data_IF_227092900968
#
_entry.id   IF_227092900968
#
_cell.length_a   1.000
_cell.length_b   1.000
_cell.length_c   1.000
_cell.angle_alpha   90.00
_cell.angle_beta   90.00
_cell.angle_gamma   90.00
#
_symmetry.space_group_name_H-M   'P 1'
#
loop_
_entity.id
_entity.type
_entity.pdbx_description
1 polymer ?
#
# COMPACT_ATOMS: atom_id res chain seq x y z
N UNK A 1 -7.84 12.77 16.25
CA UNK A 1 -6.71 12.51 16.54
C UNK A 1 -5.58 12.84 16.19
N UNK A 2 -4.97 13.79 17.32
CA UNK A 2 -3.68 13.75 17.61
C UNK A 2 -2.22 12.98 16.57
N UNK A 3 -1.47 12.99 15.58
CA UNK A 3 0.00 12.20 15.27
C UNK A 3 0.78 11.30 17.09
N UNK A 4 0.68 11.76 17.39
CA UNK A 4 1.71 11.49 19.01
C UNK A 4 0.88 10.56 19.79
N UNK A 5 -0.85 10.88 19.81
CA UNK A 5 -1.68 9.76 20.50
C UNK A 5 -1.69 8.74 19.46
N UNK A 6 -1.93 8.98 18.55
CA UNK A 6 -1.78 7.02 17.15
C UNK A 6 -0.71 6.88 17.41
N UNK A 7 0.73 7.56 16.68
CA UNK A 7 1.63 6.77 17.24
C UNK A 7 1.90 6.04 19.16
N UNK A 8 1.11 6.36 19.76
CA UNK A 8 1.67 6.28 21.05
C UNK A 8 0.33 5.25 21.15
N UNK A 9 -1.15 4.89 20.92
CA UNK A 9 -1.83 3.97 20.77
C UNK A 9 -0.95 2.72 19.91
N UNK A 10 -0.89 2.59 18.87
CA UNK A 10 0.57 1.86 17.74
C UNK A 10 1.23 1.08 18.42
N UNK A 11 2.07 1.49 19.22
CA UNK A 11 3.08 1.66 20.08
C UNK A 11 2.85 0.53 21.05
N UNK A 12 1.85 1.30 21.64
CA UNK A 12 1.41 0.32 23.16
C UNK A 12 0.40 -0.71 22.60
N UNK A 13 -0.19 -1.00 21.66
CA UNK A 13 -0.83 -2.05 20.60
C UNK A 13 0.40 -3.37 20.58
N UNK A 14 1.35 -2.60 20.32
CA UNK A 14 2.88 -3.63 19.64
C UNK A 14 3.41 -4.21 20.99
N UNK A 15 3.17 -3.54 22.39
CA UNK A 15 3.65 -4.20 23.32
C UNK A 15 2.70 -5.19 23.90
N UNK A 16 1.65 -5.13 23.68
CA UNK A 16 0.51 -5.57 24.09
C UNK A 16 0.52 -6.82 23.36
N UNK A 17 0.20 -6.70 22.39
CA UNK A 17 -0.01 -7.72 20.78
C UNK A 17 0.73 -8.00 19.98
N UNK A 18 2.53 -8.04 19.82
CA UNK A 18 3.46 -8.02 18.72
C UNK A 18 2.78 -8.67 17.77
N UNK A 19 2.30 -9.98 18.00
CA UNK A 19 1.69 -10.93 16.80
C UNK A 19 1.29 -10.22 15.66
N UNK A 20 0.37 -9.58 16.05
CA UNK A 20 -0.51 -8.74 15.18
C UNK A 20 0.38 -8.02 14.12
N UNK A 21 1.60 -7.65 14.43
CA UNK A 21 2.35 -7.02 13.53
C UNK A 21 3.16 -7.49 12.53
N UNK A 22 3.56 -8.65 12.93
CA UNK A 22 4.36 -9.99 12.48
C UNK A 22 3.82 -10.03 10.68
N UNK A 23 2.40 -9.61 10.35
CA UNK A 23 2.66 -9.96 9.40
C UNK A 23 2.48 -8.85 8.20
N UNK A 24 2.29 -7.65 8.77
CA UNK A 24 2.93 -6.56 7.82
C UNK A 24 4.29 -5.61 8.07
N UNK A 25 4.72 -6.66 9.02
CA UNK A 25 6.59 -5.73 8.96
C UNK A 25 6.74 -7.14 7.69
N UNK A 26 6.66 -8.29 8.09
CA UNK A 26 7.07 -9.29 6.80
C UNK A 26 6.95 -8.72 5.39
N UNK A 27 5.65 -8.30 5.36
CA UNK A 27 5.11 -7.42 3.80
C UNK A 27 5.74 -6.56 3.38
N UNK A 28 6.29 -5.43 4.68
CA UNK A 28 6.50 -4.06 4.57
C UNK A 28 8.58 -4.48 3.76
N UNK A 29 9.06 -5.01 4.65
CA UNK A 29 10.23 -5.69 3.93
C UNK A 29 10.43 -6.16 2.62
N UNK A 30 9.31 -7.29 2.81
CA UNK A 30 8.86 -7.75 1.14
C UNK A 30 9.16 -6.47 -0.01
N UNK A 31 8.35 -5.67 0.26
CA UNK A 31 7.98 -4.36 -0.50
C UNK A 31 9.44 -3.50 -0.64
N UNK A 32 9.84 -3.42 0.78
CA UNK A 32 11.21 -2.65 0.86
C UNK A 32 12.75 -3.33 -0.44
N UNK A 33 12.76 -4.78 -0.67
CA UNK A 33 13.41 -5.13 -1.59
C UNK A 33 12.93 -4.83 -2.82
N UNK A 34 11.66 -4.62 -3.28
CA UNK A 34 11.02 -4.15 -4.99
C UNK A 34 11.38 -2.67 -4.94
N UNK A 35 10.82 -1.91 -4.08
CA UNK A 35 11.22 -0.48 -3.98
C UNK A 35 12.65 -0.41 -4.52
N UNK A 36 13.41 -0.89 -3.46
CA UNK A 36 14.99 -0.43 -3.37
C UNK A 36 15.58 -1.12 -5.22
N UNK A 37 15.09 -2.11 -5.47
CA UNK A 37 15.65 -2.80 -6.67
C UNK A 37 15.22 -1.75 -8.02
N UNK A 38 13.69 -1.02 -7.77
CA UNK A 38 13.13 -0.62 -9.18
C UNK A 38 13.58 1.42 -8.67
N UNK A 39 14.01 1.79 -7.80
CA UNK A 39 15.31 2.58 -7.56
C UNK A 39 16.46 2.56 -7.85
N UNK A 40 17.08 1.68 -7.72
CA UNK A 40 18.67 1.27 -8.00
C UNK A 40 18.34 1.15 -9.63
N UNK A 41 17.59 0.49 -10.28
CA UNK A 41 17.50 0.25 -11.85
C UNK A 41 17.26 1.35 -12.29
N UNK A 42 16.26 2.09 -12.16
CA UNK A 42 15.88 3.75 -12.79
C UNK A 42 17.03 4.82 -12.04
N UNK A 43 18.10 4.95 -11.80
CA UNK A 43 18.84 5.38 -11.09
C UNK A 43 19.90 4.92 -12.05
N UNK A 44 20.39 3.47 -12.28
CA UNK A 44 21.35 3.08 -12.79
C UNK A 44 21.23 3.65 -14.34
N UNK A 45 19.87 3.58 -15.08
CA UNK A 45 19.85 3.56 -16.00
C UNK A 45 19.06 4.86 -16.92
N UNK A 46 19.22 5.82 -15.59
CA UNK A 46 18.42 6.90 -15.93
C UNK A 46 19.00 8.01 -17.65
N UNK A 47 19.76 7.65 -17.97
CA UNK A 47 20.68 8.11 -19.48
C UNK A 47 19.38 7.80 -20.51
N UNK A 48 19.89 6.18 -20.66
CA UNK A 48 18.80 5.65 -21.28
C UNK A 48 17.17 5.69 -21.46
N UNK A 49 16.94 6.10 -20.07
CA UNK A 49 15.13 6.15 -19.94
C UNK A 49 15.29 7.77 -20.62
N UNK A 50 16.20 8.52 -20.32
CA UNK A 50 15.63 9.82 -20.79
C UNK A 50 16.19 9.86 -22.81
N UNK A 51 17.02 9.35 -22.98
CA UNK A 51 17.44 9.02 -24.29
C UNK A 51 16.08 8.25 -25.01
N UNK A 52 15.88 7.54 -24.82
CA UNK A 52 14.43 6.58 -25.27
C UNK A 52 12.88 7.98 -25.02
N UNK A 53 13.48 8.25 -24.32
CA UNK A 53 12.09 9.25 -24.16
C UNK A 53 12.04 10.65 -25.10
N UNK A 54 13.72 10.87 -24.99
CA UNK A 54 13.64 12.35 -25.81
C UNK A 54 12.78 12.07 -27.91
N UNK A 55 12.76 10.64 -28.01
CA UNK A 55 12.59 10.30 -29.34
C UNK A 55 13.77 10.40 -30.72
N UNK A 56 15.34 10.48 -30.06
CA UNK A 56 16.45 10.37 -30.99
C UNK A 56 16.61 8.98 -31.41
N UNK A 57 17.08 8.59 -32.39
CA UNK A 57 17.72 7.01 -32.67
C UNK A 57 18.69 6.65 -31.95
N UNK A 58 18.04 5.37 -31.87
CA UNK A 58 19.22 4.68 -30.74
C UNK A 58 19.96 3.71 -31.54
N UNK A 59 21.27 4.09 -30.99
CA UNK A 59 22.31 3.07 -31.20
C UNK A 59 22.21 1.58 -30.64
N UNK A 60 22.99 0.51 -31.40
CA UNK A 60 22.82 -0.33 -31.21
C UNK A 60 23.04 -1.16 -29.92
N UNK A 61 23.97 -0.75 -29.05
CA UNK A 61 24.25 -0.64 -28.11
C UNK A 61 23.03 -0.66 -27.03
N UNK A 62 22.97 1.09 -27.32
CA UNK A 62 21.51 1.38 -26.32
C UNK A 62 20.68 0.59 -26.60
N UNK A 63 19.88 0.08 -27.66
CA UNK A 63 19.17 -1.00 -27.88
C UNK A 63 19.37 -2.14 -26.98
N UNK A 64 20.51 -2.60 -27.05
CA UNK A 64 20.82 -3.78 -25.66
C UNK A 64 20.39 -3.34 -24.51
N UNK A 65 20.90 -2.03 -23.89
CA UNK A 65 20.35 -1.33 -22.88
C UNK A 65 19.48 -1.24 -22.58
N UNK A 66 18.23 -0.89 -23.39
CA UNK A 66 16.95 -0.67 -23.08
C UNK A 66 16.09 -2.48 -23.38
N UNK A 67 16.33 -3.07 -24.01
CA UNK A 67 16.09 -4.48 -24.08
C UNK A 67 16.66 -5.27 -22.34
N UNK A 68 17.51 -5.04 -21.93
CA UNK A 68 18.10 -5.46 -20.61
C UNK A 68 17.06 -4.87 -19.56
N UNK A 69 16.74 -3.29 -19.49
CA UNK A 69 16.07 -2.42 -18.53
C UNK A 69 14.27 -2.66 -19.04
N UNK A 70 14.15 -3.46 -20.13
CA UNK A 70 12.55 -3.72 -20.53
C UNK A 70 12.34 -4.87 -19.60
N UNK A 71 13.20 -5.79 -19.97
CA UNK A 71 13.23 -6.89 -19.08
C UNK A 71 13.46 -7.28 -17.33
N UNK A 72 13.96 -6.44 -17.27
CA UNK A 72 14.09 -6.06 -15.75
C UNK A 72 12.70 -5.57 -14.97
N UNK A 73 12.28 -4.83 -15.84
CA UNK A 73 10.88 -3.64 -14.94
C UNK A 73 9.47 -5.02 -15.55
N UNK A 74 10.05 -5.45 -16.40
CA UNK A 74 9.04 -6.71 -16.60
C UNK A 74 9.18 -7.36 -15.52
N UNK A 75 10.62 -8.02 -14.82
CA UNK A 75 10.13 -9.11 -13.85
C UNK A 75 9.85 -7.80 -12.42
N UNK A 76 10.57 -6.94 -12.20
CA UNK A 76 10.17 -6.17 -11.22
C UNK A 76 8.42 -5.99 -11.42
N UNK A 77 7.83 -5.89 -12.06
CA UNK A 77 6.31 -6.22 -12.48
C UNK A 77 5.34 -7.23 -12.06
N UNK A 78 6.37 -7.99 -12.42
CA UNK A 78 5.88 -9.97 -11.90
C UNK A 78 5.90 -10.12 -10.46
N UNK A 79 7.49 -9.48 -9.74
CA UNK A 79 7.23 -9.75 -8.75
C UNK A 79 6.26 -8.85 -7.74
N UNK A 80 6.30 -7.48 -8.32
CA UNK A 80 5.47 -6.45 -7.53
C UNK A 80 4.00 -6.50 -7.77
N UNK A 81 3.16 -7.65 -8.74
CA UNK A 81 2.15 -8.71 -8.59
C UNK A 81 1.97 -9.70 -7.48
N UNK A 82 2.86 -10.56 -7.23
CA UNK A 82 3.33 -12.00 -6.74
C UNK A 82 3.09 -11.23 -5.08
N UNK A 83 3.78 -9.86 -4.95
CA UNK A 83 3.67 -9.19 -3.54
C UNK A 83 2.01 -8.71 -3.48
N UNK A 84 1.91 -7.94 -4.14
CA UNK A 84 -0.02 -7.61 -4.09
C UNK A 84 -0.39 -8.39 -4.01
N UNK A 85 -0.93 -9.96 -4.10
CA UNK A 85 -1.18 -10.81 -3.89
C UNK A 85 -0.86 -11.27 -2.36
N UNK A 86 0.00 -11.21 -2.19
CA UNK A 86 0.45 -11.78 -1.02
C UNK A 86 0.35 -10.31 0.58
N UNK A 87 0.57 -8.97 -0.09
CA UNK A 87 -0.30 -7.87 0.61
C UNK A 87 -1.61 -7.84 1.13
N UNK A 88 -2.63 -8.49 0.05
CA UNK A 88 -3.90 -8.24 -0.10
C UNK A 88 -4.58 -9.49 1.25
N UNK A 89 -3.77 -10.75 0.51
CA UNK A 89 -3.93 -11.99 1.32
C UNK A 89 -3.67 -11.56 3.20
N UNK A 90 -2.88 -10.24 3.25
CA UNK A 90 -1.86 -10.18 4.66
C UNK A 90 -3.26 -9.52 5.48
N UNK A 91 -3.41 -8.41 4.74
CA UNK A 91 -4.70 -7.66 4.72
C UNK A 91 -6.03 -8.03 5.56
N UNK A 92 -6.59 -8.92 4.30
CA UNK A 92 -7.75 -10.39 4.61
C UNK A 92 -7.02 -11.04 6.20
N UNK A 93 -6.26 -11.00 6.07
CA UNK A 93 -5.70 -11.43 7.91
C UNK A 93 -6.91 -10.64 9.34
N UNK A 94 -6.50 -9.48 8.61
CA UNK A 94 -6.81 -8.62 9.71
C UNK A 94 -8.28 -8.38 10.37
N UNK A 95 -9.10 -8.59 9.77
CA UNK A 95 -10.90 -9.07 10.41
C UNK A 95 -10.83 -9.92 11.33
N UNK A 96 -10.13 -10.81 11.00
CA UNK A 96 -9.94 -12.22 11.77
C UNK A 96 -9.11 -12.25 12.76
N UNK A 97 -7.90 -11.52 12.70
CA UNK A 97 -7.09 -11.23 13.97
C UNK A 97 -7.58 -10.47 14.84
N UNK A 98 -8.68 -9.31 14.61
CA UNK A 98 -8.68 -8.42 15.33
C UNK A 98 -10.54 -9.05 15.76
N UNK A 99 -10.81 -10.03 14.99
CA UNK A 99 -11.79 -10.71 15.79
C UNK A 99 -11.55 -11.69 17.20
N UNK A 100 -10.62 -12.48 16.47
CA UNK A 100 -10.36 -13.78 17.70
C UNK A 100 -9.69 -12.58 18.99
N UNK A 101 -8.59 -11.57 18.39
CA UNK A 101 -8.68 -10.76 19.66
C UNK A 101 -9.47 -10.68 21.10
N UNK A 102 -10.44 -9.77 19.97
CA UNK A 102 -11.74 -9.18 21.14
C UNK A 102 -12.76 -10.36 21.40
N UNK A 103 -12.85 -11.20 20.70
CA UNK A 103 -13.86 -12.19 21.12
C UNK A 103 -13.34 -13.58 22.01
N UNK A 104 -11.93 -14.09 21.61
CA UNK A 104 -11.37 -15.36 22.40
C UNK A 104 -10.28 -15.65 23.06
N UNK A 105 -9.44 -13.71 23.16
CA UNK A 105 -7.96 -13.70 23.87
C UNK A 105 -6.75 -14.65 23.30
N UNK A 106 -6.84 -15.24 22.20
CA UNK A 106 -5.87 -16.41 21.57
C UNK A 106 -5.54 -15.54 20.12
N UNK A 107 -4.54 -15.28 19.77
CA UNK A 107 -4.56 -14.61 17.92
C UNK A 107 -3.99 -15.99 17.32
N UNK A 108 -4.24 -16.66 16.20
CA UNK A 108 -3.87 -17.62 15.42
C UNK A 108 -3.65 -16.87 14.40
N UNK A 109 -2.30 -16.48 13.86
CA UNK A 109 -1.77 -16.50 12.42
C UNK A 109 -2.03 -17.27 11.66
N UNK A 110 -1.94 -18.90 11.83
CA UNK A 110 -2.19 -19.58 11.05
C UNK A 110 -3.42 -20.32 10.98
N UNK A 111 -4.73 -19.63 11.50
CA UNK A 111 -5.86 -19.89 11.20
C UNK A 111 -6.20 -18.36 10.78
N UNK A 112 -6.19 -17.36 10.68
CA UNK A 112 -6.09 -16.13 9.86
C UNK A 112 -6.07 -16.30 8.43
N UNK A 113 -4.54 -16.93 8.74
CA UNK A 113 -4.27 -16.89 7.36
C UNK A 113 -4.90 -17.93 6.30
N UNK A 114 -5.68 -19.53 7.01
CA UNK A 114 -6.09 -20.44 6.57
C UNK A 114 -7.78 -19.45 6.09
N UNK A 115 -7.98 -18.68 6.64
CA UNK A 115 -9.41 -18.04 6.68
C UNK A 115 -9.13 -16.93 5.06
N UNK A 116 -8.11 -16.68 5.41
CA UNK A 116 -8.09 -15.69 4.08
C UNK A 116 -7.64 -16.06 2.93
N UNK A 117 -6.94 -17.31 2.71
CA UNK A 117 -6.88 -18.35 1.76
C UNK A 117 -8.03 -18.61 1.05
N UNK A 118 -8.96 -19.60 2.29
CA UNK A 118 -10.29 -19.64 1.65
C UNK A 118 -11.26 -18.76 0.64
N UNK A 119 -10.95 -17.74 1.55
CA UNK A 119 -11.74 -16.61 0.44
C UNK A 119 -10.90 -15.71 -0.01
N UNK A 120 -9.85 -16.30 -0.82
CA UNK A 120 -8.59 -15.81 -1.58
C UNK A 120 -9.58 -15.21 -3.22
N UNK A 121 -10.43 -16.01 -3.41
CA UNK A 121 -11.32 -16.43 -4.67
C UNK A 121 -12.06 -15.13 -4.56
N UNK A 122 -12.69 -14.46 -3.64
CA UNK A 122 -13.92 -13.12 -3.59
C UNK A 122 -12.59 -11.77 -3.66
N UNK A 123 -11.74 -12.29 -2.79
CA UNK A 123 -11.09 -11.01 -1.96
C UNK A 123 -9.91 -10.42 -2.59
N UNK A 124 -9.21 -11.31 -3.59
CA UNK A 124 -8.02 -11.19 -4.54
C UNK A 124 -8.73 -10.66 -5.80
N UNK A 125 -9.57 -10.84 -6.41
CA UNK A 125 -9.92 -10.38 -7.48
C UNK A 125 -10.40 -8.96 -7.41
N UNK A 126 -11.31 -8.85 -6.49
CA UNK A 126 -11.79 -7.69 -5.75
C UNK A 126 -11.06 -6.76 -5.46
N UNK A 127 -9.94 -6.77 -5.23
CA UNK A 127 -8.70 -5.79 -5.17
C UNK A 127 -8.15 -5.52 -6.00
N UNK A 128 -7.75 -6.82 -6.74
CA UNK A 128 -7.34 -6.64 -8.12
C UNK A 128 -7.78 -5.36 -9.15
N UNK A 129 -9.15 -5.92 -9.72
CA UNK A 129 -10.28 -4.38 -10.20
C UNK A 129 -10.14 -3.66 -9.73
N UNK A 130 -9.73 -2.93 -7.89
CA UNK A 130 -9.87 -1.90 -7.14
C UNK A 130 -8.21 -1.01 -8.22
N UNK A 131 -7.23 -1.85 -7.69
CA UNK A 131 -6.16 -1.76 -7.96
C UNK A 131 -6.01 -1.21 -9.60
N UNK A 132 -6.62 -1.59 -10.46
CA UNK A 132 -6.59 -2.01 -12.05
C UNK A 132 -7.41 -0.44 -12.24
N UNK A 133 -8.17 -0.20 -12.08
CA UNK A 133 -9.57 1.05 -11.54
C UNK A 133 -8.62 2.09 -11.00
N UNK A 134 -7.75 2.17 -10.15
CA UNK A 134 -6.82 3.15 -10.02
C UNK A 134 -5.70 3.57 -10.75
N UNK A 135 -4.99 2.55 -10.85
CA UNK A 135 -3.47 2.57 -11.74
C UNK A 135 -3.73 2.88 -13.70
N UNK A 136 -4.94 2.75 -14.26
CA UNK A 136 -5.34 3.06 -15.38
C UNK A 136 -5.54 4.42 -15.65
N UNK A 137 -6.56 5.18 -14.44
CA UNK A 137 -6.70 6.52 -14.47
C UNK A 137 -5.20 7.45 -14.21
N UNK A 138 -4.58 6.77 -13.64
CA UNK A 138 -3.40 7.37 -13.14
C UNK A 138 -2.10 6.90 -13.87
N UNK A 139 -2.51 6.18 -14.54
CA UNK A 139 -1.14 5.94 -15.46
C UNK A 139 -1.50 7.20 -16.85
N UNK A 140 -2.89 6.85 -16.85
CA UNK A 140 -3.06 8.01 -18.16
C UNK A 140 -2.68 9.76 -17.99
N UNK A 141 -3.26 10.34 -16.55
CA UNK A 141 -2.95 11.46 -16.10
C UNK A 141 -1.39 11.72 -15.68
N UNK A 142 -0.37 10.59 -14.97
CA UNK A 142 1.16 10.72 -15.30
C UNK A 142 1.66 11.03 -16.51
N UNK A 143 1.18 10.59 -17.46
CA UNK A 143 1.13 10.65 -19.01
C UNK A 143 1.54 12.33 -19.53
N UNK A 144 0.64 12.73 -18.74
CA UNK A 144 0.12 14.50 -18.71
C UNK A 144 1.46 14.99 -18.41
N UNK A 145 1.57 14.65 -16.85
CA UNK A 145 2.90 14.98 -16.41
C UNK A 145 4.24 14.98 -17.24
N UNK A 146 4.12 13.88 -17.82
CA UNK A 146 5.48 13.73 -18.78
C UNK A 146 5.53 14.76 -20.06
N UNK A 147 3.96 15.32 -20.62
CA UNK A 147 3.72 16.44 -21.40
C UNK A 147 3.83 17.61 -20.77
N UNK A 148 3.93 17.44 -19.86
CA UNK A 148 3.92 18.98 -19.37
C UNK A 148 5.37 20.10 -19.22
N UNK A 149 5.14 21.27 -19.69
CA UNK A 149 6.15 22.08 -20.28
C UNK A 149 6.40 22.82 -18.85
N UNK A 150 5.60 22.86 -17.78
CA UNK A 150 5.48 23.68 -16.95
C UNK A 150 6.08 23.30 -15.60
N UNK A 151 6.72 23.54 -14.25
CA UNK A 151 6.61 22.65 -13.17
C UNK A 151 5.20 22.66 -12.16
N UNK A 152 4.71 23.58 -12.53
CA UNK A 152 3.16 24.23 -12.03
C UNK A 152 2.42 23.14 -12.48
N UNK A 153 2.09 22.82 -13.87
CA UNK A 153 1.08 21.66 -14.46
C UNK A 153 1.35 20.39 -13.78
N UNK A 154 3.45 20.32 -13.89
CA UNK A 154 3.74 18.70 -13.22
C UNK A 154 3.02 18.62 -11.60
N UNK A 155 2.97 19.76 -10.73
CA UNK A 155 2.79 20.17 -9.42
C UNK A 155 1.57 19.52 -9.30
N UNK A 156 0.42 20.66 -10.21
CA UNK A 156 -0.91 20.25 -10.32
C UNK A 156 -1.45 18.51 -10.27
N UNK A 157 -0.88 17.92 -11.28
CA UNK A 157 -1.74 16.53 -11.75
C UNK A 157 -1.38 15.75 -10.42
N UNK A 158 -0.10 16.01 -9.81
CA UNK A 158 0.73 15.34 -9.12
C UNK A 158 0.06 15.20 -7.63
N UNK A 159 -0.97 16.65 -7.24
CA UNK A 159 -1.48 17.09 -6.21
C UNK A 159 -3.30 16.32 -6.54
N UNK A 160 -3.19 16.22 -7.66
CA UNK A 160 -4.84 15.73 -8.28
C UNK A 160 -4.60 13.96 -7.99
N UNK A 161 -3.33 13.00 -8.57
CA UNK A 161 -3.00 11.74 -8.18
C UNK A 161 -2.80 11.30 -6.44
N UNK A 162 -2.27 12.66 -5.95
CA UNK A 162 -2.26 11.98 -4.44
C UNK A 162 -3.87 12.25 -4.10
N UNK A 163 -4.37 13.18 -4.54
CA UNK A 163 -5.49 13.37 -4.26
C UNK A 163 -6.93 11.97 -3.87
N UNK A 164 -7.00 11.60 -5.50
CA UNK A 164 -7.69 10.72 -5.46
C UNK A 164 -7.01 9.43 -4.84
N UNK A 165 -5.48 8.67 -4.72
CA UNK A 165 -5.54 8.00 -4.20
C UNK A 165 -6.03 8.04 -2.79
N UNK A 166 -5.72 9.31 -1.54
CA UNK A 166 -6.10 9.41 -0.41
C UNK A 166 -8.14 9.35 -0.41
N UNK A 167 -8.70 9.59 -1.64
CA UNK A 167 -9.93 9.33 -1.68
C UNK A 167 -10.29 8.65 -1.40
N UNK A 168 -9.49 7.94 -2.34
CA UNK A 168 -9.74 6.02 -2.40
C UNK A 168 -9.36 5.07 -1.11
N UNK A 169 -8.45 5.68 -0.65
CA UNK A 169 -8.00 4.89 1.04
C UNK A 169 -9.10 5.45 1.89
N UNK A 170 -9.60 6.42 1.55
CA UNK A 170 -11.31 6.57 2.30
C UNK A 170 -12.24 5.73 2.03
N UNK A 171 -12.52 5.81 0.65
CA UNK A 171 -14.31 5.01 0.03
C UNK A 171 -13.67 3.73 0.64
N UNK A 172 -12.37 3.09 0.76
CA UNK A 172 -12.77 1.20 0.71
C UNK A 172 -11.78 0.77 1.89
N UNK A 173 -11.75 2.20 3.15
CA UNK A 173 -11.32 1.65 4.29
C UNK A 173 -11.92 0.69 5.26
N UNK A 174 -13.15 0.19 5.34
CA UNK A 174 -13.98 -1.28 5.51
C UNK A 174 -14.42 -2.40 4.18
N UNK A 175 -13.29 -2.30 3.36
CA UNK A 175 -13.64 -3.40 2.75
C UNK A 175 -13.34 -4.68 3.08
N UNK A 176 -12.28 -4.69 3.35
CA UNK A 176 -11.34 -5.78 4.21
C UNK A 176 -12.60 -6.50 5.23
N UNK A 177 -12.72 -5.73 6.08
CA UNK A 177 -13.80 -6.63 7.00
C UNK A 177 -15.26 -6.65 6.38
N UNK A 178 -15.87 -6.11 5.47
CA UNK A 178 -16.98 -6.27 4.96
C UNK A 178 -16.79 -8.11 4.49
N UNK A 179 -15.88 -7.78 3.24
CA UNK A 179 -15.84 -9.04 2.98
C UNK A 179 -15.42 -10.24 3.45
N UNK A 180 -14.44 -9.98 4.61
CA UNK A 180 -14.01 -11.16 5.23
C UNK A 180 -15.06 -11.97 6.37
N UNK A 181 -15.56 -10.70 7.12
CA UNK A 181 -16.83 -11.04 7.88
C UNK A 181 -18.27 -11.49 7.73
N UNK A 182 -18.58 -10.58 6.03
CA UNK A 182 -19.70 -11.07 6.12
C UNK A 182 -19.68 -12.25 4.99
N UNK A 183 -21.15 -12.78 4.93
CA UNK A 183 -21.20 -13.69 3.75
C UNK A 183 -21.65 -13.33 2.89
N UNK A 184 -22.73 -12.02 2.89
CA UNK A 184 -22.97 -11.50 1.66
C UNK A 184 -22.37 -11.21 0.24
N UNK A 185 -23.29 -10.85 -0.46
CA UNK A 185 -22.99 -10.62 -1.76
C UNK A 185 -21.51 -9.69 -1.98
N UNK A 186 -20.84 -9.30 -3.03
CA UNK A 186 -19.92 -7.94 -2.93
C UNK A 186 -20.81 -6.75 -2.90
N UNK A 187 -21.43 -7.25 -3.90
CA UNK A 187 -22.36 -5.63 -3.76
C UNK A 187 -22.80 -5.29 -2.42
N UNK A 188 -23.30 -6.07 -1.99
CA UNK A 188 -23.71 -5.40 -0.53
C UNK A 188 -22.61 -4.93 0.63
N UNK A 189 -21.64 -5.63 0.40
CA UNK A 189 -20.29 -4.78 1.21
C UNK A 189 -19.63 -4.16 0.43
N UNK A 190 -19.80 -3.41 -0.73
CA UNK A 190 -19.11 -2.30 -0.93
C UNK A 190 -20.54 -1.37 -0.22
N UNK A 191 -21.97 -1.39 -0.35
CA UNK A 191 -22.57 -0.22 0.59
C UNK A 191 -22.42 -0.39 1.25
N UNK A 192 -22.40 -1.48 2.04
CA UNK A 192 -22.34 -1.49 3.74
C UNK A 192 -20.81 -0.23 4.27
N UNK A 193 -19.57 -0.77 3.31
CA UNK A 193 -18.59 -0.19 3.18
C UNK A 193 -18.72 1.30 3.17
N UNK A 194 -18.92 1.88 2.00
CA UNK A 194 -19.75 3.03 1.70
C UNK A 194 -20.14 3.71 2.77
N UNK A 195 -21.51 2.94 3.21
CA UNK A 195 -22.37 3.90 4.43
C UNK A 195 -21.46 3.86 5.60
N UNK A 196 -20.34 3.08 5.80
CA UNK A 196 -19.72 2.81 7.35
C UNK A 196 -18.59 3.94 6.89
N UNK A 197 -17.90 3.97 5.92
CA UNK A 197 -17.04 5.38 5.65
C UNK A 197 -17.69 7.07 5.42
N UNK A 198 -19.25 7.13 5.66
CA UNK A 198 -19.54 8.11 5.09
C UNK A 198 -19.80 8.59 7.04
N UNK A 199 -20.25 7.75 7.43
CA UNK A 199 -20.62 7.60 9.10
C UNK A 199 -19.16 7.98 9.78
N UNK A 200 -18.59 7.33 9.25
CA UNK A 200 -17.23 7.51 10.53
C UNK A 200 -15.98 8.82 9.61
N UNK A 201 -16.62 9.34 8.45
CA UNK A 201 -15.71 10.22 7.83
C UNK A 201 -14.13 10.26 8.62
N UNK A 202 -14.49 11.30 9.47
CA UNK A 202 -13.70 12.08 10.31
C UNK A 202 -12.65 11.18 11.02
N UNK A 203 -12.84 10.24 11.11
CA UNK A 203 -11.85 8.87 12.09
C UNK A 203 -11.25 8.19 10.71
N UNK A 204 -11.67 8.18 9.85
CA UNK A 204 -11.22 7.16 8.55
C UNK A 204 -10.24 7.75 8.02
N UNK A 205 -10.44 9.22 7.99
CA UNK A 205 -9.66 10.39 7.08
C UNK A 205 -8.25 10.42 7.99
N UNK A 206 -8.21 10.97 8.98
CA UNK A 206 -7.46 11.01 10.19
C UNK A 206 -6.66 9.42 10.25
N UNK A 207 -6.85 8.42 10.15
CA UNK A 207 -6.23 7.20 10.55
C UNK A 207 -5.59 7.00 8.72
N UNK A 208 -6.06 7.45 7.49
CA UNK A 208 -5.50 7.11 6.38
C UNK A 208 -4.69 8.08 6.23
N UNK A 209 -4.91 9.57 6.79
CA UNK A 209 -4.14 10.13 6.31
C UNK A 209 -2.44 10.25 6.87
N UNK A 210 -2.32 9.63 8.14
CA UNK A 210 -1.02 9.47 8.70
C UNK A 210 -0.11 8.28 8.13
N UNK A 211 -0.75 7.52 7.77
CA UNK A 211 0.18 6.00 6.78
C UNK A 211 0.24 6.54 5.26
N UNK A 212 -0.98 7.21 4.66
CA UNK A 212 -0.52 7.95 3.60
C UNK A 212 0.93 8.77 3.61
N UNK A 213 0.83 9.53 4.42
CA UNK A 213 2.15 10.78 4.37
C UNK A 213 3.06 9.96 4.78
N UNK A 214 3.29 9.31 5.53
CA UNK A 214 4.75 8.45 6.06
C UNK A 214 4.56 7.28 4.52
N UNK A 215 4.00 7.10 3.97
CA UNK A 215 4.26 6.29 2.50
C UNK A 215 5.18 7.38 1.74
N UNK A 216 4.27 8.24 1.30
CA UNK A 216 5.09 9.25 0.41
C UNK A 216 6.44 9.76 0.99
N UNK A 217 7.12 9.80 2.25
CA UNK A 217 7.86 9.92 2.91
C UNK A 217 8.97 8.66 2.30
N UNK A 218 8.16 7.57 2.65
CA UNK A 218 8.96 6.43 2.19
C UNK A 218 9.69 6.46 0.79
N UNK A 219 8.93 6.52 -0.07
CA UNK A 219 9.16 6.59 -1.22
C UNK A 219 9.97 7.47 -1.86
N UNK A 220 10.19 9.18 -1.14
CA UNK A 220 11.58 9.33 -1.19
C UNK A 220 12.95 9.30 -0.91
N UNK A 221 12.53 8.13 0.21
CA UNK A 221 13.58 7.73 1.17
C UNK A 221 14.21 6.61 -0.31
N UNK A 222 13.58 5.38 -1.00
CA UNK A 222 13.94 4.86 -1.51
C UNK A 222 14.74 5.17 -2.40
N UNK A 223 14.08 6.54 -3.47
CA UNK A 223 15.46 7.23 -4.28
C UNK A 223 16.63 7.53 -3.42
N UNK A 224 16.27 8.39 -2.69
CA UNK A 224 17.73 8.85 -1.72
C UNK A 224 18.81 7.78 -1.52
N UNK A 225 18.20 6.56 -1.24
CA UNK A 225 18.99 5.61 -0.36
C UNK A 225 19.37 4.70 -1.81
N UNK A 226 18.90 4.74 -2.90
CA UNK A 226 19.70 4.59 -4.12
C UNK A 226 20.78 5.17 -4.84
N UNK A 227 21.49 6.26 -4.37
CA UNK A 227 22.07 7.08 -4.60
C UNK A 227 22.86 6.81 -3.29
N UNK A 228 22.81 6.84 -2.57
CA UNK A 228 23.80 6.76 -1.33
C UNK A 228 22.98 5.40 -0.48
N UNK A 229 24.60 4.07 -0.25
CA UNK A 229 24.25 3.21 0.10
C UNK A 229 23.86 3.19 1.82
N UNK A 230 24.52 4.02 2.79
CA UNK A 230 24.35 4.19 4.12
C UNK A 230 22.95 4.41 4.75
N UNK A 231 21.84 4.99 3.77
CA UNK A 231 20.68 5.01 4.06
C UNK A 231 19.91 4.06 3.71
N UNK A 232 20.09 3.07 3.37
CA UNK A 232 19.24 1.91 3.43
C UNK A 232 19.20 1.09 4.86
N UNK A 233 19.78 1.46 5.39
CA UNK A 233 19.31 1.23 6.87
C UNK A 233 18.01 2.09 7.14
N UNK A 234 18.23 3.47 7.45
CA UNK A 234 17.72 4.03 7.70
C UNK A 234 16.23 4.46 6.68
N UNK A 235 16.06 3.74 5.10
CA UNK A 235 14.82 3.23 5.05
C UNK A 235 14.20 2.30 5.38
N UNK A 236 15.02 1.10 6.03
CA UNK A 236 14.35 -0.24 6.58
C UNK A 236 13.67 -0.03 7.79
N UNK A 237 14.56 1.08 8.55
CA UNK A 237 13.96 1.80 10.02
C UNK A 237 12.60 1.93 9.79
N UNK A 238 12.67 3.38 8.65
CA UNK A 238 11.66 3.59 8.55
C UNK A 238 10.19 2.85 8.02
N UNK A 239 10.99 2.15 7.18
CA UNK A 239 9.28 1.06 6.46
C UNK A 239 9.05 -0.02 7.41
N UNK A 240 9.92 -0.20 8.42
CA UNK A 240 9.75 -0.90 9.64
C UNK A 240 8.20 0.06 11.06
N UNK A 241 8.69 1.13 10.88
CA UNK A 241 8.09 2.16 11.51
C UNK A 241 6.26 2.20 11.14
N UNK A 242 6.37 2.23 9.55
CA UNK A 242 5.25 1.85 8.55
C UNK A 242 4.16 1.57 8.74
N UNK A 243 5.09 0.31 8.82
CA UNK A 243 4.67 -1.18 9.35
C UNK A 243 3.80 -1.42 10.08
N UNK A 244 3.97 -0.62 11.26
CA UNK A 244 3.65 -0.31 12.45
C UNK A 244 2.52 0.16 12.58
N UNK A 245 2.60 1.89 11.58
CA UNK A 245 1.11 2.77 11.70
C UNK A 245 0.20 2.00 10.39
N UNK A 246 0.39 1.01 10.11
CA UNK A 246 -0.51 0.58 8.69
C UNK A 246 -1.01 -0.49 9.50
N UNK A 247 -0.24 -0.97 10.56
CA UNK A 247 -0.69 -2.40 11.58
C UNK A 247 -1.85 -2.27 12.40
N UNK A 248 -1.50 -0.65 12.92
CA UNK A 248 -2.76 -0.28 13.95
C UNK A 248 -4.03 0.34 12.82
N UNK A 249 -3.59 1.26 11.67
CA UNK A 249 -4.61 1.23 10.80
C UNK A 249 -5.63 0.04 10.57
N UNK A 250 -5.16 -1.03 10.16
CA UNK A 250 -5.72 -2.09 10.29
C UNK A 250 -5.88 -3.03 10.77
N UNK A 251 -6.45 -2.46 12.48
CA UNK A 251 -6.73 -3.31 13.18
C UNK A 251 -7.35 -2.06 13.29
N UNK A 252 -7.89 -0.92 13.49
CA UNK A 252 -9.01 0.36 13.89
C UNK A 252 -10.27 -0.01 12.46
N UNK A 253 -9.72 -0.27 11.53
CA UNK A 253 -10.62 -0.65 10.86
C UNK A 253 -11.95 -1.89 10.90
N UNK A 254 -10.91 -3.25 11.13
CA UNK A 254 -12.07 -3.84 11.87
C UNK A 254 -12.70 -4.01 13.09
N UNK A 255 -12.13 -3.14 13.86
CA UNK A 255 -12.57 -2.50 15.45
C UNK A 255 -13.64 -1.90 15.58
N UNK A 256 -13.45 -0.77 14.88
CA UNK A 256 -14.98 -0.17 14.27
C UNK A 256 -16.20 -0.40 13.48
N UNK A 257 -15.75 -1.55 12.78
CA UNK A 257 -16.72 -2.20 12.09
C UNK A 257 -17.63 -3.33 12.41
N UNK A 258 -16.75 -3.47 13.45
CA UNK A 258 -17.35 -4.73 14.86
C UNK A 258 -17.95 -3.86 15.90
N UNK A 259 -18.02 -2.66 15.91
CA UNK A 259 -18.48 -1.99 17.13
C UNK A 259 -18.07 -1.92 18.54
N UNK A 260 -16.83 -2.50 18.27
CA UNK A 260 -15.86 -2.73 19.82
C UNK A 260 -15.82 -1.50 19.98
N UNK A 261 -16.31 -1.37 21.55
CA UNK A 261 -15.89 0.06 21.99
C UNK A 261 -14.40 0.45 22.67
N UNK A 262 -13.41 1.06 22.01
CA UNK A 262 -12.28 1.50 22.64
C UNK A 262 -12.14 1.75 23.83
N UNK A 263 -11.74 1.01 24.73
CA UNK A 263 -11.36 1.37 26.12
C UNK A 263 -10.14 2.43 26.11
#
# INVERSE_FOLDING_TARGET
MKLTKFLKEAMHLLLKEPKLFIPKIAVSLLYSVVMLLLSFLLVTHKDIIFLASSGGALSYGQLQDVSVLLFSLLFLLVLSLIMLVIDILVNAMYPVLVNDFYSKGKLSLKRAFLIAMKNSRRVVPTFFIIVILLSVPTAILNSYVLKAHSLTDSLIIALVTLGIYFVLLILFYFLYPAIMLNKRSLSRCFSENFILARKNIGIVAKASLIPFIASLISFVFAFVSALEPLLILLFLVYRTLIAIMFTYHMVLSPAIYLKVRSQ
#
